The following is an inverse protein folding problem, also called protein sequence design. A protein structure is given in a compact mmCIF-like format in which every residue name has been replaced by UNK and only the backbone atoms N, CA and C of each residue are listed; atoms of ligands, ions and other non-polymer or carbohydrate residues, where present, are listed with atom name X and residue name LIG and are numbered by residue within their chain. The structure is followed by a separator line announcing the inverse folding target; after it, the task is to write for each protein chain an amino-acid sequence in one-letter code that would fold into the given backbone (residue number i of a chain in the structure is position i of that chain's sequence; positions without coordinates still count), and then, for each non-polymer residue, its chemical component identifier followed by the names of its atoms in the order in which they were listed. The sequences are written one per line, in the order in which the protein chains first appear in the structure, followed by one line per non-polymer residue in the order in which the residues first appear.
data_IF_769376199834
#
_entry.id   IF_769376199834
#
_cell.length_a   1.000
_cell.length_b   1.000
_cell.length_c   1.000
_cell.angle_alpha   90.00
_cell.angle_beta   90.00
_cell.angle_gamma   90.00
#
_symmetry.space_group_name_H-M   'P 1'
#
loop_
_entity.id
_entity.type
_entity.pdbx_description
1 polymer ?
#
# COMPACT_ATOMS: atom_id res chain seq x y z
N UNK A 1 -39.15 -20.09 10.11
CA UNK A 1 -38.31 -19.48 8.81
C UNK A 1 -37.83 -18.33 9.46
N UNK A 2 -36.98 -17.72 10.49
CA UNK A 2 -36.72 -16.17 10.36
C UNK A 2 -35.38 -16.26 9.87
N UNK A 3 -35.41 -15.13 8.84
CA UNK A 3 -34.22 -14.17 7.73
C UNK A 3 -33.57 -13.62 8.63
N UNK A 4 -32.22 -14.57 8.99
CA UNK A 4 -31.35 -13.52 10.19
C UNK A 4 -30.59 -12.89 8.59
N UNK A 5 -31.21 -11.49 8.59
CA UNK A 5 -30.69 -10.88 7.65
C UNK A 5 -28.60 -10.11 8.39
N UNK A 6 -27.74 -10.30 7.54
CA UNK A 6 -26.40 -10.29 7.90
C UNK A 6 -25.77 -9.19 8.36
N UNK A 7 -25.87 -8.56 10.27
CA UNK A 7 -25.51 -7.75 10.74
C UNK A 7 -24.56 -6.84 9.73
N UNK A 8 -25.15 -5.64 9.96
CA UNK A 8 -23.78 -4.48 8.79
C UNK A 8 -22.21 -4.71 10.04
N UNK A 9 -21.82 -4.70 8.74
CA UNK A 9 -19.69 -4.88 9.35
C UNK A 9 -19.77 -3.10 10.22
N UNK A 10 -19.15 -3.49 11.57
CA UNK A 10 -18.82 -2.22 12.44
C UNK A 10 -18.35 -1.14 11.76
N UNK A 11 -19.28 -0.11 11.31
CA UNK A 11 -18.61 1.46 11.22
C UNK A 11 -17.98 1.54 12.08
N UNK A 12 -16.47 1.18 12.35
CA UNK A 12 -15.04 1.57 13.24
C UNK A 12 -14.86 3.21 13.47
N UNK A 13 -16.15 3.57 13.68
CA UNK A 13 -16.62 5.03 14.61
C UNK A 13 -15.06 4.74 15.89
N UNK A 14 -13.55 4.85 15.60
CA UNK A 14 -13.25 5.19 16.34
C UNK A 14 -13.03 6.74 16.40
N UNK A 15 -12.88 7.53 17.69
CA UNK A 15 -12.21 8.93 17.92
C UNK A 15 -11.38 8.40 17.40
N UNK A 16 -10.53 8.53 16.05
CA UNK A 16 -9.52 8.40 15.34
C UNK A 16 -8.71 9.65 15.54
N UNK A 17 -7.77 10.36 16.38
CA UNK A 17 -6.56 10.63 16.54
C UNK A 17 -5.55 10.66 15.69
N UNK A 18 -4.62 11.54 15.27
CA UNK A 18 -3.77 11.19 14.32
C UNK A 18 -2.77 10.40 14.82
N UNK A 19 -2.65 10.33 15.97
CA UNK A 19 -1.73 9.05 16.49
C UNK A 19 -2.38 7.55 16.89
N UNK A 20 -3.70 7.48 16.70
CA UNK A 20 -4.39 6.09 15.58
C UNK A 20 -4.06 5.79 14.63
N UNK A 21 -3.99 6.78 13.90
CA UNK A 21 -3.96 6.69 12.26
C UNK A 21 -2.55 6.60 12.16
N UNK A 22 -1.56 6.95 12.64
CA UNK A 22 -0.04 6.81 12.51
C UNK A 22 -0.05 4.92 13.07
N UNK A 23 -0.26 4.62 14.26
CA UNK A 23 -0.24 3.34 14.48
C UNK A 23 -0.95 2.38 13.59
N UNK A 24 -2.43 3.04 13.19
CA UNK A 24 -2.58 1.83 11.83
C UNK A 24 -2.18 1.74 10.87
N UNK A 25 -1.43 3.02 10.26
CA UNK A 25 -0.67 2.72 8.95
C UNK A 25 0.55 1.78 9.60
N UNK A 26 0.81 1.86 10.40
CA UNK A 26 2.18 0.68 10.94
C UNK A 26 1.36 -0.78 11.23
N UNK A 27 0.18 -0.84 11.74
CA UNK A 27 -0.18 -2.45 11.52
C UNK A 27 -0.41 -2.30 10.31
N UNK A 28 -1.27 -1.97 9.50
CA UNK A 28 -2.15 -1.88 8.34
C UNK A 28 -0.37 -2.73 7.37
N UNK A 29 0.53 -1.77 7.46
CA UNK A 29 1.76 -2.23 6.52
C UNK A 29 2.63 -3.44 7.06
N UNK A 30 2.29 -4.09 8.74
CA UNK A 30 2.85 -5.46 8.64
C UNK A 30 2.26 -6.16 8.38
N UNK A 31 0.69 -6.15 7.80
CA UNK A 31 0.06 -7.31 7.26
C UNK A 31 -0.41 -7.18 5.79
N UNK A 32 0.30 -6.28 5.00
CA UNK A 32 0.28 -6.03 3.38
C UNK A 32 0.96 -7.00 2.87
N UNK A 33 0.61 -7.57 2.24
CA UNK A 33 1.53 -8.67 1.25
C UNK A 33 1.97 -7.89 -0.29
N UNK A 34 3.06 -8.01 -0.60
CA UNK A 34 3.89 -7.44 -1.72
C UNK A 34 3.54 -7.37 -2.64
N UNK A 35 3.42 -6.22 -3.21
CA UNK A 35 2.60 -5.59 -4.56
C UNK A 35 1.21 -5.04 -4.14
N UNK A 36 0.27 -5.14 -2.89
CA UNK A 36 -0.83 -4.80 -2.13
C UNK A 36 -0.42 -3.10 -2.17
N UNK A 37 -1.67 -2.46 -2.19
CA UNK A 37 -1.65 -1.18 -2.47
C UNK A 37 -2.63 -0.40 -1.24
N UNK A 38 -2.47 0.23 -0.46
CA UNK A 38 -3.18 1.00 0.00
C UNK A 38 -3.73 2.88 -0.19
N UNK A 39 -4.40 3.28 -0.90
CA UNK A 39 -4.48 4.36 -1.31
C UNK A 39 -5.73 5.18 0.35
N UNK A 40 -5.29 6.32 0.04
CA UNK A 40 -5.35 7.29 1.33
C UNK A 40 -6.41 8.87 0.70
N UNK A 41 -6.90 9.28 0.88
CA UNK A 41 -7.68 10.72 0.60
C UNK A 41 -8.63 11.15 1.20
N UNK A 42 -9.40 12.67 1.02
CA UNK A 42 -10.51 12.80 1.28
C UNK A 42 -11.78 11.58 1.32
N UNK A 43 -12.59 10.77 2.39
CA UNK A 43 -13.56 10.64 2.22
C UNK A 43 -14.82 11.01 1.39
N UNK A 44 -14.70 9.53 0.41
CA UNK A 44 -15.65 10.28 -0.74
C UNK A 44 -15.79 10.94 -2.01
N UNK A 45 -14.41 11.29 -1.96
CA UNK A 45 -14.07 11.40 -3.65
C UNK A 45 -14.16 10.43 -4.06
N UNK A 46 -14.51 10.88 -5.55
CA UNK A 46 -14.47 9.94 -6.67
C UNK A 46 -14.40 10.58 -7.95
N UNK A 47 -13.42 9.42 -8.40
CA UNK A 47 -12.51 9.80 -9.49
C UNK A 47 -12.66 10.76 -10.92
N UNK A 48 -14.22 10.93 -10.82
CA UNK A 48 -14.44 12.07 -11.93
C UNK A 48 -14.79 13.46 -11.21
N UNK A 49 -14.56 13.92 -10.10
CA UNK A 49 -14.68 15.02 -9.43
C UNK A 49 -13.28 15.88 -10.08
N UNK A 50 -13.80 16.80 -10.80
CA UNK A 50 -12.88 17.99 -11.10
C UNK A 50 -11.91 18.60 -10.52
N UNK A 51 -12.13 18.19 -8.85
CA UNK A 51 -10.95 19.14 -8.20
C UNK A 51 -9.97 18.29 -7.78
N UNK A 52 -9.01 18.74 -7.18
CA UNK A 52 -7.50 18.55 -7.13
C UNK A 52 -7.86 17.79 -5.46
N UNK A 53 -7.25 16.34 -5.75
CA UNK A 53 -7.50 15.64 -5.02
C UNK A 53 -6.22 15.28 -3.72
N UNK A 54 -5.94 15.47 -2.53
CA UNK A 54 -4.86 15.29 -1.82
C UNK A 54 -4.81 13.85 -1.47
N UNK A 55 -3.67 13.42 -2.03
CA UNK A 55 -3.97 11.45 -2.17
C UNK A 55 -2.45 11.48 -1.45
N UNK A 56 -2.39 10.27 -0.71
CA UNK A 56 -0.97 9.40 -0.38
C UNK A 56 -1.40 7.86 -0.58
N UNK A 57 -0.13 7.33 -1.29
CA UNK A 57 -0.38 5.73 -1.62
C UNK A 57 0.78 5.10 -1.33
N UNK A 58 0.07 4.20 -0.83
CA UNK A 58 1.55 3.23 0.09
C UNK A 58 1.60 1.86 -1.00
N UNK A 59 2.58 1.23 -1.66
CA UNK A 59 2.69 0.11 -2.35
C UNK A 59 3.82 -0.38 -1.61
N UNK A 60 3.45 -1.93 -0.93
CA UNK A 60 4.54 -2.60 -0.47
C UNK A 60 5.58 -3.42 -1.64
N UNK A 61 6.83 -3.34 -1.77
CA UNK A 61 7.86 -3.41 -2.77
C UNK A 61 8.32 -4.95 -2.25
N UNK A 62 9.67 -5.45 -2.73
CA UNK A 62 10.66 -6.30 -1.88
C UNK A 62 11.30 -6.03 -1.06
N UNK A 63 11.38 -6.94 -0.15
CA UNK A 63 12.53 -6.75 0.91
C UNK A 63 11.87 -5.65 1.79
N UNK A 64 10.71 -6.23 2.00
CA UNK A 64 9.43 -5.25 3.25
C UNK A 64 10.04 -3.98 2.88
N UNK A 65 10.34 -3.32 1.71
CA UNK A 65 10.12 -1.89 1.12
C UNK A 65 8.83 -1.69 1.08
N UNK A 66 8.59 -0.16 1.11
CA UNK A 66 7.07 0.67 1.10
C UNK A 66 7.25 1.73 0.15
N UNK A 67 6.99 1.99 -1.13
CA UNK A 67 7.06 2.83 -1.76
C UNK A 67 5.80 3.81 -0.87
N UNK A 68 6.35 5.16 -1.38
CA UNK A 68 5.18 6.06 -0.24
C UNK A 68 5.05 7.17 -1.72
N UNK A 69 3.92 7.65 -2.22
CA UNK A 69 3.58 8.36 -3.31
C UNK A 69 2.79 9.64 -2.76
N UNK A 70 3.03 10.94 -2.76
CA UNK A 70 2.26 12.24 -2.22
C UNK A 70 1.25 12.68 -3.99
N UNK A 71 0.46 13.37 -3.56
CA UNK A 71 -0.22 14.25 -4.92
C UNK A 71 -1.43 14.86 -4.06
N UNK A 72 -1.70 15.66 -5.16
CA UNK A 72 -2.56 16.36 -5.05
C UNK A 72 -3.78 16.13 -6.60
N UNK A 73 -3.43 14.95 -6.91
CA UNK A 73 -4.07 14.39 -8.02
C UNK A 73 -4.86 13.12 -7.82
N UNK A 74 -5.55 12.53 -8.23
CA UNK A 74 -5.98 10.90 -8.12
C UNK A 74 -4.82 10.18 -8.96
N UNK A 75 -4.53 9.74 -7.74
CA UNK A 75 -2.91 8.50 -8.40
C UNK A 75 -3.95 6.98 -8.99
N UNK A 76 -3.48 7.18 -10.04
CA UNK A 76 -3.69 5.80 -10.45
C UNK A 76 -2.87 4.69 -10.10
N UNK A 77 -2.80 3.55 -10.31
CA UNK A 77 -2.17 2.01 -9.45
C UNK A 77 -0.82 1.99 -10.55
N UNK A 78 0.54 2.30 -10.07
CA UNK A 78 1.93 2.14 -10.79
C UNK A 78 1.96 0.72 -11.03
N UNK A 79 2.53 0.70 -12.48
CA UNK A 79 2.81 -0.37 -13.35
C UNK A 79 4.29 -1.05 -13.23
N UNK A 80 4.70 -1.48 -11.73
CA UNK A 80 6.43 -1.92 -11.83
C UNK A 80 6.92 -2.40 -12.01
N UNK A 81 8.08 -2.24 -13.09
CA UNK A 81 9.10 -2.98 -13.71
C UNK A 81 9.69 -4.08 -13.18
N UNK A 82 9.90 -4.03 -11.68
CA UNK A 82 10.85 -4.49 -10.60
C UNK A 82 10.13 -3.71 -9.36
N UNK A 83 10.21 -4.63 -8.08
CA UNK A 83 9.84 -4.26 -7.01
C UNK A 83 10.68 -4.04 -6.35
N UNK A 84 12.32 -4.06 -6.67
CA UNK A 84 13.89 -4.38 -5.76
C UNK A 84 14.10 -2.64 -6.02
N UNK A 85 14.11 -2.14 -4.92
CA UNK A 85 15.03 -0.86 -4.55
C UNK A 85 16.58 -1.16 -3.79
N UNK A 86 17.55 -0.63 -4.64
CA UNK A 86 18.82 0.13 -4.22
C UNK A 86 19.14 0.08 -3.03
N UNK A 87 19.88 -0.18 -1.74
CA UNK A 87 19.98 0.29 -0.71
C UNK A 87 20.18 1.82 -0.71
N UNK A 88 20.92 2.62 -1.87
CA UNK A 88 21.50 3.81 -1.94
C UNK A 88 20.05 4.49 -2.51
N UNK A 89 19.05 4.14 -2.33
CA UNK A 89 17.39 5.07 -2.75
C UNK A 89 16.59 4.77 -1.93
N UNK A 90 17.01 4.28 -0.51
CA UNK A 90 16.02 4.22 0.53
C UNK A 90 16.49 5.80 0.98
N UNK A 91 15.36 5.78 2.16
CA UNK A 91 14.93 7.26 2.67
C UNK A 91 15.25 7.99 1.92
N UNK A 92 14.91 8.45 0.89
CA UNK A 92 15.32 10.22 0.33
C UNK A 92 14.09 10.29 -1.09
N UNK A 93 13.62 11.18 -0.80
CA UNK A 93 12.90 11.94 -1.57
C UNK A 93 13.22 11.91 -3.07
N UNK A 94 12.29 11.91 -4.28
CA UNK A 94 12.02 11.79 -5.59
C UNK A 94 11.52 12.47 -5.96
N UNK A 95 11.50 13.36 -6.76
CA UNK A 95 10.90 14.57 -7.48
C UNK A 95 10.63 14.63 -9.53
N UNK A 96 10.95 13.32 -9.30
CA UNK A 96 11.25 13.21 -11.05
C UNK A 96 9.84 12.84 -11.55
N UNK A 97 9.93 12.71 -13.04
CA UNK A 97 8.57 12.50 -13.45
C UNK A 97 8.62 10.99 -13.64
N UNK A 98 8.71 10.51 -13.07
CA UNK A 98 8.56 9.00 -12.97
C UNK A 98 7.27 8.49 -13.41
N UNK A 99 6.94 9.24 -12.21
CA UNK A 99 5.28 9.21 -12.04
C UNK A 99 4.33 10.36 -12.28
N UNK A 100 3.48 10.42 -13.28
CA UNK A 100 2.83 11.86 -14.09
C UNK A 100 1.76 12.31 -13.03
N UNK A 101 1.20 11.33 -12.51
CA UNK A 101 -0.01 11.66 -11.73
C UNK A 101 0.45 11.79 -9.95
N UNK A 102 2.29 11.95 -9.89
CA UNK A 102 2.79 12.41 -8.53
C UNK A 102 3.45 13.41 -8.15
N UNK A 103 2.28 14.33 -7.96
CA UNK A 103 2.86 16.01 -7.89
C UNK A 103 3.29 16.20 -6.52
N UNK A 104 3.37 15.32 -5.70
CA UNK A 104 4.31 15.82 -4.24
C UNK A 104 6.01 14.97 -4.10
N UNK A 105 6.19 14.05 -4.96
CA UNK A 105 7.41 13.05 -5.58
C UNK A 105 7.11 12.01 -4.32
N UNK A 106 7.63 11.22 -4.23
CA UNK A 106 8.05 9.62 -3.93
C UNK A 106 9.34 9.25 -2.75
N UNK A 107 8.95 8.33 -2.08
CA UNK A 107 10.30 7.98 -1.11
C UNK A 107 9.79 6.65 -0.73
N UNK A 108 11.03 5.75 -0.98
CA UNK A 108 10.93 4.23 -0.69
C UNK A 108 12.05 4.17 1.15
N UNK A 109 10.75 3.33 2.08
CA UNK A 109 11.52 2.98 2.89
C UNK A 109 11.04 1.78 3.69
N UNK A 110 12.14 1.10 4.28
CA UNK A 110 11.88 -0.46 5.22
C UNK A 110 11.11 0.42 6.35
N UNK A 111 11.01 1.00 7.11
CA UNK A 111 10.56 1.58 8.29
C UNK A 111 8.93 1.97 8.02
N UNK A 112 8.31 0.86 8.14
CA UNK A 112 7.10 1.50 8.41
C UNK A 112 6.76 2.75 9.00
N UNK A 113 7.46 3.09 10.23
CA UNK A 113 7.25 3.90 11.47
C UNK A 113 7.40 5.10 10.21
N UNK A 114 8.10 5.12 9.96
CA UNK A 114 8.57 6.38 8.84
C UNK A 114 7.74 6.97 7.86
N UNK A 115 7.31 5.81 7.41
CA UNK A 115 5.93 5.76 5.98
C UNK A 115 5.02 6.45 6.27
N UNK A 116 4.71 5.75 7.79
CA UNK A 116 3.22 6.17 8.34
C UNK A 116 3.26 7.81 8.83
N UNK A 117 4.28 8.20 9.34
CA UNK A 117 4.92 9.41 10.15
C UNK A 117 4.47 10.59 8.53
N UNK A 118 5.15 10.07 7.76
CA UNK A 118 5.25 11.17 6.34
C UNK A 118 3.61 11.26 6.00
N UNK A 119 2.82 10.53 6.10
CA UNK A 119 1.36 10.10 5.39
C UNK A 119 0.66 11.00 6.27
N UNK A 120 0.68 10.81 7.72
CA UNK A 120 0.30 11.66 8.46
C UNK A 120 0.25 13.26 8.81
N UNK A 121 1.89 13.19 8.34
CA UNK A 121 2.10 14.83 8.30
C UNK A 121 1.62 15.61 7.06
N UNK A 122 1.52 14.42 5.96
CA UNK A 122 1.01 14.81 4.72
C UNK A 122 -0.53 15.96 4.65
N UNK A 123 -1.08 14.69 5.36
CA UNK A 123 -2.99 15.06 6.05
C UNK A 123 -2.78 16.30 6.46
N UNK A 124 -2.28 15.82 7.50
CA UNK A 124 -2.49 16.81 9.23
C UNK A 124 -1.53 18.05 8.49
N UNK A 125 -0.45 17.91 8.56
CA UNK A 125 0.50 19.64 8.28
C UNK A 125 0.29 20.17 7.19
N UNK A 126 -0.16 19.37 5.62
CA UNK A 126 0.25 19.84 4.56
C UNK A 126 -0.80 20.21 3.80
N UNK A 127 -2.19 19.24 3.92
CA UNK A 127 -3.28 19.76 3.53
C UNK A 127 -4.11 20.23 4.20
N UNK A 128 -3.84 20.10 5.82
CA UNK A 128 -4.32 21.04 6.53
C UNK A 128 -6.29 20.32 7.17
N UNK A 129 -5.94 18.36 6.80
CA UNK A 129 -7.42 18.11 7.27
C UNK A 129 -7.01 18.33 8.55
N UNK A 130 -8.57 18.39 9.51
CA UNK A 130 -8.86 18.76 11.18
C UNK A 130 -8.76 17.31 11.60
N UNK A 131 -9.33 16.62 11.56
CA UNK A 131 -9.22 14.73 11.74
C UNK A 131 -8.82 13.69 10.44
N UNK A 132 -8.52 12.35 11.00
CA UNK A 132 -8.88 11.33 10.43
C UNK A 132 -9.43 10.82 9.94
N UNK A 133 -11.10 11.01 10.48
CA UNK A 133 -12.01 10.55 10.35
C UNK A 133 -12.80 11.19 8.92
N UNK A 134 -11.49 12.33 8.31
CA UNK A 134 -12.18 13.13 7.31
C UNK A 134 -11.78 12.54 6.13
N UNK A 135 -10.81 11.46 6.56
CA UNK A 135 -10.22 10.65 5.45
C UNK A 135 -10.86 8.95 5.02
N UNK A 136 -10.72 8.87 3.93
CA UNK A 136 -11.16 7.82 3.18
C UNK A 136 -10.07 6.38 3.03
N UNK A 137 -10.04 5.27 3.68
CA UNK A 137 -8.87 4.44 2.11
C UNK A 137 -9.91 3.76 1.43
N UNK A 138 -8.62 3.41 0.62
CA UNK A 138 -9.10 2.48 -0.48
C UNK A 138 -7.54 1.06 -0.71
N UNK A 139 -8.25 -0.21 -0.69
CA UNK A 139 -7.68 -1.43 -0.42
C UNK A 139 -7.06 -2.10 -1.49
N UNK A 140 -5.88 -2.61 -2.25
CA UNK A 140 -5.89 -3.46 -3.54
C UNK A 140 -5.05 -4.09 -3.01
N UNK A 141 -5.81 -5.72 -3.37
CA UNK A 141 -5.07 -7.20 -2.78
C UNK A 141 -3.91 -7.60 -4.18
N UNK A 142 -3.15 -7.61 -4.49
CA UNK A 142 -2.39 -8.06 -5.08
C UNK A 142 -2.68 -9.04 -6.14
N UNK A 143 -2.78 -9.30 -7.48
CA UNK A 143 -2.77 -10.87 -8.10
C UNK A 143 -1.89 -12.00 -8.64
N UNK A 144 -2.24 -12.83 -7.72
CA UNK A 144 -1.70 -13.84 -7.90
C UNK A 144 -1.72 -14.96 -8.77
N UNK A 145 -0.51 -14.75 -9.63
CA UNK A 145 -0.50 -16.10 -10.88
C UNK A 145 -0.61 -17.19 -10.44
N UNK A 146 -1.27 -18.54 -11.08
CA UNK A 146 -1.09 -19.65 -10.70
C UNK A 146 0.65 -20.26 -10.44
N UNK A 147 1.13 -20.42 -9.51
CA UNK A 147 2.25 -21.00 -9.38
C UNK A 147 2.40 -22.31 -10.16
N UNK A 148 2.85 -22.73 -11.04
CA UNK A 148 3.41 -23.80 -11.54
C UNK A 148 4.02 -24.78 -10.70
N UNK A 149 3.32 -25.82 -10.15
CA UNK A 149 3.89 -27.09 -9.64
C UNK A 149 4.59 -27.59 -10.26
N UNK A 150 6.23 -27.07 -9.83
CA UNK A 150 6.93 -28.21 -9.99
C UNK A 150 7.33 -28.98 -9.39
N UNK A 151 6.31 -29.68 -9.73
CA UNK A 151 6.61 -31.27 -9.25
C UNK A 151 7.76 -31.92 -9.69
N UNK A 152 8.90 -31.85 -9.72
CA UNK A 152 10.15 -32.48 -9.31
C UNK A 152 9.69 -33.91 -8.37
N UNK A 153 8.75 -34.88 -9.47
CA UNK A 153 8.48 -36.36 -8.84
C UNK A 153 9.33 -37.07 -9.63
N UNK A 154 10.23 -37.91 -9.10
CA UNK A 154 10.88 -39.29 -9.58
C UNK A 154 12.11 -39.06 -10.99
N UNK A 155 12.99 -39.84 -10.31
CA UNK A 155 13.51 -40.63 -9.75
C UNK A 155 15.28 -40.88 -9.10
N UNK A 156 15.31 -40.81 -7.90
CA UNK A 156 16.24 -41.43 -7.51
C UNK A 156 15.87 -42.80 -7.35
N UNK A 157 16.97 -44.10 -8.15
CA UNK A 157 16.90 -45.41 -7.96
C UNK A 157 17.65 -45.69 -8.72
N UNK A 158 18.60 -46.53 -7.78
CA UNK A 158 19.43 -47.51 -7.61
C UNK A 158 20.68 -47.74 -8.64
N UNK A 159 21.67 -47.54 -7.74
CA UNK A 159 23.15 -48.22 -8.48
C UNK A 159 22.48 -50.20 -8.11
N UNK A 160 23.09 -50.54 -9.19
CA UNK A 160 23.18 -52.32 -9.12
C UNK A 160 23.81 -52.66 -10.64
N UNK A 161 24.87 -53.54 -10.28
CA UNK A 161 25.84 -54.10 -11.08
C UNK A 161 25.58 -55.01 -12.61
N UNK A 162 26.56 -54.81 -13.48
CA UNK A 162 26.86 -55.49 -14.50
C UNK A 162 25.92 -57.41 -14.35
N UNK A 163 25.94 -58.20 -15.62
CA UNK A 163 27.23 -58.59 -16.30
C UNK A 163 27.39 -57.97 -17.55
#
# INVERSE_FOLDING_TARGET
MNDQQPEPHPHMSMDVDWAAMDKWLVESMGNMPRAAILDIGPAGARGDDSEDVDCAQIQVLGSETFLVRLSTTMMSTPLLSSYGVPRAALDMWFYDDTFDDCTHGYLMSRSRRRIAEIVVAWFRDRCGFSAPDDLGCSYTEPVALPRSATTYEGSASQRQGYP
#
